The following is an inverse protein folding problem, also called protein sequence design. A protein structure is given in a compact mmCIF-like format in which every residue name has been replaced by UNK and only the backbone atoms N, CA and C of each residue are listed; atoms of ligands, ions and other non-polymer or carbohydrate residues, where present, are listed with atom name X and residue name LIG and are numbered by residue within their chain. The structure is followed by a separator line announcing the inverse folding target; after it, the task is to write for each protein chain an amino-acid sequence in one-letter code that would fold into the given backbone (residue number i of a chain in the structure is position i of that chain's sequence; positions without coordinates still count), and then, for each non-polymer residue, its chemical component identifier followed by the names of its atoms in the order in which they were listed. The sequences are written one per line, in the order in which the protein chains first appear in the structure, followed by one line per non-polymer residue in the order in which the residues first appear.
data_IF_917314512753
#
_entry.id   IF_917314512753
#
_cell.length_a   1.000
_cell.length_b   1.000
_cell.length_c   1.000
_cell.angle_alpha   90.00
_cell.angle_beta   90.00
_cell.angle_gamma   90.00
#
_symmetry.space_group_name_H-M   'P 1'
#
loop_
_entity.id
_entity.type
_entity.pdbx_description
1 polymer ?
#
# COMPACT_ATOMS: atom_id res chain seq x y z
N UNK A 1 8.45 11.60 -8.54
CA UNK A 1 9.05 10.53 -7.95
C UNK A 1 8.25 10.62 -6.41
N UNK A 2 8.46 11.77 -5.63
CA UNK A 2 8.02 11.23 -4.13
C UNK A 2 6.29 11.46 -4.34
N UNK A 3 5.37 11.68 -5.22
CA UNK A 3 4.26 11.39 -4.86
C UNK A 3 4.05 9.98 -5.43
N UNK A 4 4.83 8.87 -6.54
CA UNK A 4 4.72 7.73 -6.30
C UNK A 4 5.16 6.82 -5.28
N UNK A 5 5.96 7.54 -4.78
CA UNK A 5 6.60 6.82 -3.09
C UNK A 5 5.17 6.57 -2.07
N UNK A 6 5.21 8.04 -1.53
CA UNK A 6 4.06 8.09 -1.09
C UNK A 6 2.78 7.04 -1.45
N UNK A 7 2.39 7.05 -2.67
CA UNK A 7 1.11 6.38 -3.07
C UNK A 7 1.57 4.84 -2.81
N UNK A 8 2.68 4.09 -3.49
CA UNK A 8 2.90 2.90 -3.09
C UNK A 8 3.32 2.68 -1.47
N UNK A 9 3.93 3.34 -0.75
CA UNK A 9 4.53 3.10 0.58
C UNK A 9 3.96 3.66 1.76
N UNK A 10 2.99 4.69 1.81
CA UNK A 10 2.76 5.49 2.64
C UNK A 10 1.32 5.75 2.84
N UNK A 11 0.60 5.96 1.85
CA UNK A 11 -0.49 5.84 1.45
C UNK A 11 -1.82 4.97 2.60
N UNK A 12 -2.18 5.94 3.49
CA UNK A 12 -3.19 5.08 4.25
C UNK A 12 -4.27 5.00 3.58
N UNK A 13 -4.84 3.39 3.98
CA UNK A 13 -6.22 3.22 2.99
C UNK A 13 -7.06 2.03 4.30
N UNK A 14 -8.22 2.64 4.91
CA UNK A 14 -8.41 1.66 5.31
C UNK A 14 -9.37 0.72 4.47
N UNK A 15 -10.07 0.49 3.28
CA UNK A 15 -10.33 -0.82 2.94
C UNK A 15 -9.89 -1.76 2.98
N UNK A 16 -7.72 -1.45 3.07
CA UNK A 16 -7.24 -2.39 2.93
C UNK A 16 -6.49 -3.03 4.64
N UNK A 17 -7.26 -2.86 5.79
CA UNK A 17 -6.95 -2.70 6.98
C UNK A 17 -6.10 -2.20 8.05
N UNK A 18 -5.83 -0.69 7.02
CA UNK A 18 -4.92 -0.41 7.53
C UNK A 18 -3.24 -0.30 6.17
N UNK A 19 -3.18 -1.60 5.44
CA UNK A 19 -2.01 -1.47 4.62
C UNK A 19 -1.86 -0.64 3.64
N UNK A 20 -0.44 -0.67 3.20
CA UNK A 20 -0.13 0.55 2.38
C UNK A 20 -0.49 -0.71 0.86
N UNK A 21 -0.25 -0.02 -0.24
CA UNK A 21 -0.50 -0.51 -1.53
C UNK A 21 0.40 -1.58 -1.69
N UNK A 22 1.60 -1.87 -1.43
CA UNK A 22 2.62 -2.48 -1.76
C UNK A 22 1.97 -4.26 -0.68
N UNK A 23 2.18 -3.87 0.43
CA UNK A 23 1.74 -4.95 1.42
C UNK A 23 0.68 -5.60 1.16
N UNK A 24 -0.65 -4.73 0.87
CA UNK A 24 -1.69 -5.64 0.36
C UNK A 24 -1.68 -6.43 -0.98
N UNK A 25 -0.38 -6.17 -1.64
CA UNK A 25 -0.31 -6.90 -2.84
C UNK A 25 0.44 -8.33 -2.20
N UNK A 26 1.22 -7.99 -1.61
CA UNK A 26 2.54 -9.34 -1.19
C UNK A 26 1.42 -10.42 -0.42
N UNK A 27 0.07 -10.01 0.25
CA UNK A 27 -1.18 -10.64 0.61
C UNK A 27 -1.42 -11.94 -0.03
N UNK A 28 -1.99 -10.71 -1.51
CA UNK A 28 -2.57 -11.72 -2.61
C UNK A 28 -1.23 -12.84 -3.10
N UNK A 29 0.09 -12.68 -2.92
CA UNK A 29 0.55 -13.76 -3.33
C UNK A 29 1.21 -14.67 -2.65
N UNK A 30 0.60 -15.01 -1.43
CA UNK A 30 0.90 -15.80 -0.47
C UNK A 30 0.10 -16.66 -0.44
#
# INVERSE_FOLDING_TARGET
HKYIYFYNNERYQLKTKGLTPIEYRNQALA
#
